data_IF_348321934105
#
_entry.id   IF_348321934105
#
_cell.length_a   1.000
_cell.length_b   1.000
_cell.length_c   1.000
_cell.angle_alpha   90.00
_cell.angle_beta   90.00
_cell.angle_gamma   90.00
#
_symmetry.space_group_name_H-M   'P 1'
#
loop_
_entity.id
_entity.type
_entity.pdbx_description
1 polymer ?
#
# COMPACT_ATOMS: atom_id res chain seq x y z
N UNK A 1 3.70 -2.42 -18.08
CA UNK A 1 2.43 -2.65 -17.29
C UNK A 1 3.02 -3.45 -16.08
N UNK A 2 2.42 -2.51 -15.08
CA UNK A 2 2.76 -3.08 -13.61
C UNK A 2 1.93 -4.69 -13.12
N UNK A 3 2.64 -5.72 -13.30
CA UNK A 3 2.40 -7.39 -13.00
C UNK A 3 2.02 -7.08 -11.60
N UNK A 4 1.39 -8.29 -11.02
CA UNK A 4 1.10 -8.49 -9.78
C UNK A 4 2.23 -8.65 -9.06
N UNK A 5 2.95 -8.79 -7.93
CA UNK A 5 4.07 -8.85 -7.28
C UNK A 5 4.38 -10.63 -7.20
N UNK A 6 5.76 -11.12 -7.51
CA UNK A 6 5.48 -12.70 -7.60
C UNK A 6 5.27 -13.11 -6.28
N UNK A 7 5.82 -12.39 -4.81
CA UNK A 7 5.52 -12.83 -3.61
C UNK A 7 3.57 -13.06 -3.91
N UNK A 8 3.14 -11.67 -4.15
CA UNK A 8 1.62 -11.69 -4.17
C UNK A 8 0.79 -12.97 -4.45
N UNK A 9 1.08 -13.19 -5.99
CA UNK A 9 0.84 -14.52 -6.54
C UNK A 9 1.32 -15.60 -5.47
N UNK A 10 2.42 -16.03 -5.02
CA UNK A 10 2.88 -16.80 -4.63
C UNK A 10 2.13 -17.22 -3.23
N UNK A 11 2.08 -15.95 -2.47
CA UNK A 11 0.53 -16.40 -1.47
C UNK A 11 -0.56 -16.16 -1.71
N UNK A 12 -0.96 -16.00 -2.81
CA UNK A 12 -2.44 -16.44 -3.51
C UNK A 12 -2.44 -18.07 -4.08
N UNK A 13 -1.74 -18.16 -4.17
CA UNK A 13 -1.26 -19.88 -4.58
C UNK A 13 -1.25 -20.44 -3.61
N UNK A 14 -0.81 -20.22 -2.67
CA UNK A 14 -0.35 -21.33 -1.51
C UNK A 14 -1.72 -20.90 -0.20
N UNK A 15 -2.53 -19.94 -0.38
CA UNK A 15 -3.96 -20.52 -0.31
C UNK A 15 -4.92 -21.01 -1.08
N UNK A 16 -5.19 -21.80 -2.16
CA UNK A 16 -6.03 -21.95 -3.21
C UNK A 16 -5.94 -23.58 -2.17
N UNK A 17 -5.07 -24.22 -1.67
CA UNK A 17 -5.25 -25.83 -0.74
C UNK A 17 -6.18 -25.36 0.49
N UNK A 18 -5.96 -24.35 1.45
CA UNK A 18 -6.49 -23.75 2.25
C UNK A 18 -8.50 -23.57 1.78
N UNK A 19 -8.38 -22.59 1.28
CA UNK A 19 -10.19 -21.83 1.16
C UNK A 19 -10.71 -22.23 -0.04
N UNK A 20 -9.70 -22.73 -1.29
CA UNK A 20 -10.45 -22.45 -2.61
C UNK A 20 -11.99 -23.37 -2.86
N UNK A 21 -12.31 -24.71 -1.58
CA UNK A 21 -13.43 -25.78 -1.85
C UNK A 21 -14.29 -25.03 -0.48
N UNK A 22 -13.58 -23.67 0.61
CA UNK A 22 -14.34 -23.72 1.43
C UNK A 22 -15.46 -22.66 1.57
N UNK A 23 -15.54 -21.90 0.52
CA UNK A 23 -16.56 -20.40 0.35
C UNK A 23 -15.76 -19.49 -0.13
N UNK A 24 -16.16 -18.36 0.27
CA UNK A 24 -15.80 -16.76 -0.41
C UNK A 24 -14.99 -16.84 -0.63
N UNK A 25 -14.54 -16.84 0.94
CA UNK A 25 -13.54 -15.57 1.67
C UNK A 25 -12.06 -16.18 1.16
N UNK A 26 -10.99 -15.84 0.92
CA UNK A 26 -9.27 -16.35 0.50
C UNK A 26 -8.86 -16.34 1.86
N UNK A 27 -8.97 -15.41 2.43
CA UNK A 27 -8.31 -15.35 3.91
C UNK A 27 -9.39 -15.87 4.74
N UNK A 28 -8.44 -16.80 5.59
CA UNK A 28 -9.63 -17.69 6.96
C UNK A 28 -8.28 -17.20 7.88
N UNK A 29 -9.15 -17.82 8.82
CA UNK A 29 -8.69 -17.41 9.91
C UNK A 29 -7.50 -19.16 9.99
N UNK A 30 -6.46 -19.01 10.73
CA UNK A 30 -5.69 -20.05 11.03
C UNK A 30 -5.90 -21.13 12.16
N UNK A 31 -6.36 -20.42 12.75
CA UNK A 31 -6.95 -20.91 13.91
C UNK A 31 -8.25 -22.02 13.83
N UNK A 32 -8.99 -21.25 13.27
CA UNK A 32 -10.78 -21.81 13.33
C UNK A 32 -10.96 -22.32 11.68
N UNK A 33 -10.24 -22.04 10.61
CA UNK A 33 -10.56 -22.54 9.81
C UNK A 33 -11.76 -22.06 9.15
N UNK A 34 -12.47 -20.70 9.75
CA UNK A 34 -13.31 -19.98 9.28
C UNK A 34 -13.16 -18.35 8.83
N UNK A 35 -14.36 -18.06 8.42
CA UNK A 35 -14.04 -16.07 8.50
C UNK A 35 -13.48 -15.55 9.35
N UNK A 36 -12.76 -14.38 9.11
CA UNK A 36 -12.49 -13.35 10.14
C UNK A 36 -13.90 -12.71 10.37
N UNK A 37 -14.16 -12.76 11.91
CA UNK A 37 -15.24 -12.14 12.52
C UNK A 37 -15.46 -10.60 12.25
N UNK A 38 -14.25 -10.00 13.00
CA UNK A 38 -13.63 -8.59 12.91
C UNK A 38 -12.52 -8.20 12.88
N UNK A 39 -12.79 -6.92 12.07
CA UNK A 39 -11.09 -6.02 12.62
C UNK A 39 -10.32 -6.09 13.61
N UNK A 40 -10.62 -6.32 14.38
CA UNK A 40 -10.02 -5.93 15.71
C UNK A 40 -9.54 -7.16 16.09
N UNK A 41 -10.09 -9.03 15.79
CA UNK A 41 -9.59 -10.02 15.87
C UNK A 41 -8.53 -10.07 14.81
N UNK A 42 -8.30 -9.94 13.32
CA UNK A 42 -6.85 -9.70 12.99
C UNK A 42 -6.06 -8.84 13.55
N UNK A 43 -6.31 -7.69 13.60
CA UNK A 43 -4.98 -6.65 14.49
C UNK A 43 -4.46 -7.45 16.12
N UNK A 44 -5.46 -8.42 16.89
CA UNK A 44 -4.88 -8.76 17.91
C UNK A 44 -4.39 -9.90 17.45
N UNK A 45 -4.95 -10.94 17.20
CA UNK A 45 -4.40 -12.17 17.05
C UNK A 45 -3.46 -12.32 16.28
N UNK A 46 -3.44 -11.99 14.90
CA UNK A 46 -2.62 -12.01 13.69
C UNK A 46 -1.02 -11.52 13.63
N UNK A 47 -1.92 -9.84 13.70
CA UNK A 47 -1.05 -8.78 12.82
C UNK A 47 -0.16 -8.49 14.31
N UNK A 48 -0.59 -8.29 15.74
CA UNK A 48 0.34 -8.00 16.80
C UNK A 48 1.19 -9.12 17.09
N UNK A 49 0.74 -10.00 17.08
CA UNK A 49 1.80 -11.63 16.77
C UNK A 49 3.01 -11.44 16.05
N UNK A 50 2.49 -10.98 14.65
CA UNK A 50 3.00 -10.74 12.91
C UNK A 50 4.87 -9.76 13.16
N UNK A 51 4.00 -8.70 13.52
CA UNK A 51 5.13 -7.56 14.18
C UNK A 51 6.42 -8.52 14.89
N UNK A 52 5.37 -8.52 16.82
CA UNK A 52 6.24 -8.96 17.21
C UNK A 52 7.38 -10.12 16.99
N UNK A 53 7.44 -11.22 15.95
CA UNK A 53 7.80 -12.06 15.26
C UNK A 53 9.21 -11.23 14.16
N UNK A 54 8.53 -10.60 13.47
CA UNK A 54 9.26 -9.85 12.69
C UNK A 54 10.10 -8.78 13.19
N UNK A 55 10.35 -8.68 14.82
CA UNK A 55 10.92 -7.73 15.42
C UNK A 55 10.80 -6.25 15.25
N UNK A 56 9.32 -5.80 14.80
CA UNK A 56 8.76 -4.24 14.44
C UNK A 56 8.03 -4.12 15.22
N UNK A 57 8.20 -2.95 15.53
CA UNK A 57 7.18 -2.13 16.88
C UNK A 57 6.12 -2.12 16.37
N UNK A 58 4.91 -2.52 17.31
CA UNK A 58 3.79 -2.27 16.28
C UNK A 58 3.26 -0.90 15.89
N UNK A 59 2.98 -1.10 14.60
CA UNK A 59 1.90 -0.22 13.41
C UNK A 59 0.63 -1.01 13.42
N UNK A 60 0.01 -0.12 12.75
CA UNK A 60 -1.54 -0.05 12.46
C UNK A 60 -1.71 -1.03 11.13
N UNK A 61 -2.06 -2.12 10.76
CA UNK A 61 -1.70 -2.58 9.36
C UNK A 61 -1.94 -1.78 8.22
N UNK A 62 -2.73 -0.53 8.19
CA UNK A 62 -3.15 0.73 6.95
C UNK A 62 -1.77 0.77 7.33
N UNK A 63 -0.24 1.21 7.60
CA UNK A 63 0.79 1.79 7.22
C UNK A 63 1.05 1.30 6.32
N UNK A 64 1.00 -0.26 5.73
CA UNK A 64 1.79 -1.19 4.61
C UNK A 64 1.35 -0.31 3.59
N UNK A 65 -0.24 -0.26 3.82
CA UNK A 65 -0.51 0.80 2.32
C UNK A 65 -0.09 2.22 1.79
N UNK A 66 0.26 3.06 3.13
CA UNK A 66 1.05 4.01 3.08
C UNK A 66 2.69 3.79 2.53
N UNK A 67 2.89 2.59 3.25
CA UNK A 67 4.55 2.46 2.66
C UNK A 67 4.36 1.80 1.19
N UNK A 68 3.51 1.24 0.77
CA UNK A 68 3.50 0.66 -0.97
C UNK A 68 3.39 1.96 -1.47
N UNK A 69 2.16 3.04 -1.14
CA UNK A 69 2.34 4.61 -2.21
C UNK A 69 3.50 5.03 -2.22
N UNK A 70 4.16 5.24 -1.02
CA UNK A 70 5.45 5.98 -0.52
C UNK A 70 6.27 5.01 -1.39
N UNK A 71 6.84 4.21 -1.50
CA UNK A 71 7.43 3.08 -2.13
C UNK A 71 7.41 3.88 -3.75
N UNK A 72 5.93 3.58 -4.05
CA UNK A 72 5.80 3.56 -5.52
C UNK A 72 5.87 5.06 -6.45
N UNK A 73 6.08 5.69 -5.27
CA UNK A 73 6.04 7.51 -5.82
C UNK A 73 7.51 7.96 -5.93
N UNK A 74 8.06 7.25 -4.95
CA UNK A 74 9.69 7.46 -5.18
C UNK A 74 10.15 6.69 -6.05
N UNK A 75 9.79 5.68 -6.53
CA UNK A 75 10.46 5.26 -7.62
C UNK A 75 10.07 5.89 -8.70
N UNK A 76 9.12 6.73 -8.79
CA UNK A 76 8.62 7.65 -9.48
C UNK A 76 7.27 6.96 -10.98
N UNK A 77 6.60 6.07 -9.94
CA UNK A 77 5.26 5.93 -10.70
C UNK A 77 4.30 7.21 -10.90
N UNK A 78 3.59 7.42 -11.94
CA UNK A 78 2.92 8.15 -12.12
C UNK A 78 1.38 8.41 -10.43
N UNK A 79 1.79 9.47 -10.02
CA UNK A 79 0.43 9.59 -8.75
C UNK A 79 -0.91 9.40 -9.25
N UNK A 80 -1.73 9.33 -10.64
CA UNK A 80 -2.33 8.87 -10.98
C UNK A 80 -3.25 7.38 -11.12
N UNK A 81 -1.78 6.65 -11.49
CA UNK A 81 -1.69 5.33 -10.87
C UNK A 81 -1.80 4.81 -9.51
N UNK A 82 -1.00 5.86 -8.98
CA UNK A 82 -1.14 5.03 -7.93
C UNK A 82 -2.44 5.24 -7.07
N UNK A 83 -3.36 6.43 -7.23
CA UNK A 83 -4.63 7.13 -6.75
C UNK A 83 -5.42 6.18 -7.20
N UNK A 84 -5.37 5.12 -8.42
CA UNK A 84 -6.38 3.44 -8.82
C UNK A 84 -5.87 2.81 -8.04
N UNK A 85 -4.75 2.23 -7.98
CA UNK A 85 -4.78 1.31 -7.18
C UNK A 85 -4.70 1.63 -5.67
N UNK A 86 -4.82 2.42 -5.19
CA UNK A 86 -5.44 2.68 -3.47
C UNK A 86 -7.04 2.98 -3.86
N UNK A 87 -7.94 3.04 -4.64
CA UNK A 87 -9.03 3.05 -5.45
C UNK A 87 -9.51 4.53 -4.69
N UNK A 88 -8.72 5.71 -4.63
CA UNK A 88 -9.06 6.81 -4.57
C UNK A 88 -9.91 7.26 -6.07
N UNK A 89 -10.78 8.23 -5.71
CA UNK A 89 -11.59 8.57 -6.51
C UNK A 89 -10.55 10.38 -7.74
N UNK A 90 -9.58 10.96 -6.65
CA UNK A 90 -9.18 11.85 -7.12
C UNK A 90 -7.26 11.45 -6.75
N UNK A 91 -6.45 12.33 -7.38
CA UNK A 91 -5.44 12.27 -6.94
C UNK A 91 -4.53 13.27 -5.63
N UNK A 92 -5.47 14.32 -5.37
CA UNK A 92 -5.55 15.62 -4.43
C UNK A 92 -5.44 14.83 -3.04
N UNK A 93 -5.74 13.61 -2.76
CA UNK A 93 -5.50 13.04 -1.45
C UNK A 93 -4.20 12.27 -1.91
N UNK A 94 -3.48 11.85 -2.91
CA UNK A 94 -2.06 11.05 -2.82
C UNK A 94 -1.09 12.31 -3.01
N UNK A 95 -1.55 13.67 -3.78
CA UNK A 95 -0.72 14.70 -3.65
C UNK A 95 -0.44 15.61 -2.23
N UNK A 96 -1.67 15.21 -1.34
CA UNK A 96 -1.66 16.03 -0.07
C UNK A 96 -1.08 14.84 0.73
N UNK A 97 -1.17 13.56 0.78
CA UNK A 97 -0.70 12.16 2.04
C UNK A 97 1.04 12.15 1.31
N UNK A 98 1.01 12.40 0.25
CA UNK A 98 2.59 11.73 -0.53
C UNK A 98 3.55 12.71 -1.13
N UNK A 99 2.96 13.89 -0.98
CA UNK A 99 3.82 14.65 -2.15
C UNK A 99 5.00 15.06 -2.32
N UNK A 100 5.35 14.87 -0.81
CA UNK A 100 7.41 14.71 -0.92
C UNK A 100 7.69 13.41 -1.11
N UNK A 101 7.27 12.27 -1.73
CA UNK A 101 7.46 11.78 -2.27
C UNK A 101 7.58 11.61 -4.15
N UNK A 102 6.63 12.28 -4.53
CA UNK A 102 6.27 12.93 -5.53
C UNK A 102 7.60 13.55 -6.67
N UNK A 103 8.21 12.86 -7.52
CA UNK A 103 9.35 13.41 -8.21
C UNK A 103 9.19 15.27 -8.71
N UNK A 104 9.68 15.50 -9.21
CA UNK A 104 10.11 17.54 -9.37
C UNK A 104 8.85 17.16 -10.47
N UNK A 105 9.35 16.36 -11.74
CA UNK A 105 8.01 17.02 -12.49
C UNK A 105 6.96 16.68 -12.46
N UNK A 106 5.99 16.06 -11.85
CA UNK A 106 4.82 15.76 -10.87
C UNK A 106 4.58 17.26 -10.31
N UNK A 107 5.71 18.15 -9.72
CA UNK A 107 5.47 19.20 -8.63
C UNK A 107 5.12 20.54 -9.60
N UNK A 108 4.57 21.19 -8.60
CA UNK A 108 4.59 22.51 -9.12
C UNK A 108 5.52 22.78 -9.34
N UNK A 109 5.82 23.35 -10.61
CA UNK A 109 7.37 24.02 -10.87
C UNK A 109 7.38 25.40 -10.33
N UNK A 110 8.78 25.52 -9.46
CA UNK A 110 9.53 26.66 -8.92
C UNK A 110 9.44 27.50 -10.24
N UNK A 111 9.06 29.05 -9.19
CA UNK A 111 9.11 29.94 -10.37
C UNK A 111 10.91 30.27 -10.16
N UNK A 112 11.69 30.21 -11.68
CA UNK A 112 12.47 30.69 -11.92
C UNK A 112 12.87 31.99 -12.06
N UNK A 113 13.14 32.90 -11.23
CA UNK A 113 13.63 34.08 -10.93
C UNK A 113 14.56 34.37 -12.11
N UNK A 114 14.38 34.82 -12.78
CA UNK A 114 15.34 35.47 -14.27
C UNK A 114 15.44 37.06 -13.58
N UNK A 115 16.48 37.28 -13.09
CA UNK A 115 17.12 38.49 -13.13
C UNK A 115 17.73 39.36 -14.35
N UNK A 116 16.47 40.07 -15.10
CA UNK A 116 16.57 41.19 -16.02
C UNK A 116 17.75 41.83 -15.99
N UNK A 117 18.86 41.70 -16.89
CA UNK A 117 20.25 42.25 -16.61
C UNK A 117 20.47 44.02 -16.05
N UNK A 118 21.34 44.17 -15.55
CA UNK A 118 21.73 45.66 -15.12
C UNK A 118 21.96 46.22 -16.73
N UNK A 119 21.74 47.33 -17.29
CA UNK A 119 22.22 48.01 -18.46
C UNK A 119 23.43 47.74 -18.27
#
# INVERSE_FOLDING_TARGET
MWSYPPEALAALRAQCPISELKGERIWLNPHTGESWSTNAQIRKTLWQPVCKRAEVEYRNPYQVRHTYASALLTAGANPWYVASQLGHEDVEMVFRTYGKFIRDDYQKPKPEFRIVGEK
#
